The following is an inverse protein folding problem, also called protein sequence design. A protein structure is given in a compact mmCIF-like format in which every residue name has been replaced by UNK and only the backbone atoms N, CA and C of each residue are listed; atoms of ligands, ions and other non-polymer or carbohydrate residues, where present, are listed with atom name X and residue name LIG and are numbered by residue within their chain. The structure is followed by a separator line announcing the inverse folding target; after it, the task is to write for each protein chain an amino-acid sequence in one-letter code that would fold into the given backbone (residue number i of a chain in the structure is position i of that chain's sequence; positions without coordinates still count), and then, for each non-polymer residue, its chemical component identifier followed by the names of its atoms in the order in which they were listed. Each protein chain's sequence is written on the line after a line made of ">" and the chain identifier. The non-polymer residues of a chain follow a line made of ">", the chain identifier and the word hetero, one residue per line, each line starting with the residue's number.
data_IF_047332804114
#
_entry.id   IF_047332804114
#
_cell.length_a   1.000
_cell.length_b   1.000
_cell.length_c   1.000
_cell.angle_alpha   90.00
_cell.angle_beta   90.00
_cell.angle_gamma   90.00
#
_symmetry.space_group_name_H-M   'P 1'
#
loop_
_entity.id
_entity.type
_entity.pdbx_description
1 polymer ?
#
# COMPACT_ATOMS: atom_id res chain seq x y z
N UNK A 1 6.30 15.30 -20.65
CA UNK A 1 5.27 16.47 -19.84
C UNK A 1 5.49 17.11 -18.91
N UNK A 2 5.81 18.69 -18.66
CA UNK A 2 6.27 19.24 -17.65
C UNK A 2 5.46 19.71 -16.96
N UNK A 3 5.62 18.63 -16.10
CA UNK A 3 4.88 18.67 -14.55
C UNK A 3 4.48 20.34 -13.95
N UNK A 4 5.33 20.91 -14.04
CA UNK A 4 5.36 22.22 -13.25
C UNK A 4 4.67 23.41 -13.99
N UNK A 5 5.24 23.00 -15.52
CA UNK A 5 4.11 24.09 -16.43
C UNK A 5 2.50 23.58 -16.70
N UNK A 6 2.43 22.45 -16.16
CA UNK A 6 0.93 22.38 -16.12
C UNK A 6 0.38 22.56 -14.55
N UNK A 7 1.17 22.68 -13.70
CA UNK A 7 0.69 22.88 -11.99
C UNK A 7 0.40 24.70 -11.98
N UNK A 8 1.49 24.98 -12.91
CA UNK A 8 1.21 26.68 -13.03
C UNK A 8 -0.23 27.52 -13.83
N UNK A 9 -0.45 26.40 -14.98
CA UNK A 9 -1.47 27.01 -15.40
C UNK A 9 -2.85 26.80 -14.67
N UNK A 10 -3.10 25.41 -13.72
CA UNK A 10 -3.97 25.33 -12.92
C UNK A 10 -3.70 26.30 -11.51
N UNK A 11 -2.97 26.49 -11.42
CA UNK A 11 -3.28 27.70 -10.02
C UNK A 11 -3.79 28.89 -10.71
N UNK A 12 -3.30 29.55 -11.89
CA UNK A 12 -3.52 30.74 -11.88
C UNK A 12 -5.38 30.95 -12.24
N UNK A 13 -5.41 29.45 -12.92
CA UNK A 13 -7.22 29.49 -13.19
C UNK A 13 -7.90 29.28 -12.19
N UNK A 14 -7.49 28.50 -10.97
CA UNK A 14 -7.95 28.63 -9.38
C UNK A 14 -8.37 29.70 -8.69
N UNK A 15 -9.54 29.87 -8.44
CA UNK A 15 -10.24 30.55 -6.89
C UNK A 15 -9.37 30.30 -6.01
N UNK A 16 -9.10 31.55 -5.26
CA UNK A 16 -8.20 31.44 -3.96
C UNK A 16 -8.64 30.50 -2.39
N UNK A 17 -9.68 30.39 -3.06
CA UNK A 17 -10.20 28.93 -1.69
C UNK A 17 -9.72 27.70 -2.13
N UNK A 18 -9.39 27.90 -3.20
CA UNK A 18 -8.79 26.28 -4.00
C UNK A 18 -7.21 26.01 -3.58
N UNK A 19 -6.57 27.50 -3.47
CA UNK A 19 -5.16 27.89 -3.84
C UNK A 19 -4.81 27.07 -2.13
N UNK A 20 -5.65 27.62 -1.17
CA UNK A 20 -5.48 27.29 0.38
C UNK A 20 -5.45 25.46 0.38
N UNK A 21 -6.49 24.93 -0.46
CA UNK A 21 -6.63 23.42 -0.06
C UNK A 21 -5.15 23.04 -0.82
N UNK A 22 -4.82 23.14 -1.92
CA UNK A 22 -3.64 22.97 -2.59
C UNK A 22 -2.74 22.94 -1.98
N UNK A 23 -2.72 24.08 -1.27
CA UNK A 23 -1.61 24.41 -0.58
C UNK A 23 -1.53 23.42 0.75
N UNK A 24 -2.43 23.29 1.66
CA UNK A 24 -2.38 21.88 2.48
C UNK A 24 -2.32 20.73 1.86
N UNK A 25 -2.42 20.44 0.52
CA UNK A 25 -2.55 18.71 0.23
C UNK A 25 -0.86 18.78 -0.48
N UNK A 26 -0.01 19.89 -0.68
CA UNK A 26 1.09 20.06 -1.01
C UNK A 26 1.89 19.85 0.50
N UNK A 27 1.94 20.54 1.58
CA UNK A 27 2.01 20.55 2.56
C UNK A 27 1.86 19.02 3.13
N UNK A 28 0.65 18.64 3.12
CA UNK A 28 0.47 17.02 3.52
C UNK A 28 1.45 15.85 2.81
N UNK A 29 1.73 15.94 1.75
CA UNK A 29 2.28 15.29 0.66
C UNK A 29 4.17 15.63 1.09
N UNK A 30 4.55 16.83 1.20
CA UNK A 30 5.88 16.94 1.97
C UNK A 30 5.41 16.64 3.15
N UNK A 31 4.76 16.09 4.52
CA UNK A 31 5.21 15.09 5.41
C UNK A 31 4.81 13.91 5.34
N UNK A 32 3.98 13.27 4.38
CA UNK A 32 3.93 12.24 4.09
C UNK A 32 4.95 11.34 3.57
N UNK A 33 6.41 12.04 2.71
CA UNK A 33 6.97 11.25 2.12
C UNK A 33 8.20 12.00 2.21
N UNK A 34 9.31 11.87 3.51
CA UNK A 34 10.07 13.12 3.78
C UNK A 34 11.30 12.01 3.10
N UNK A 35 10.91 11.34 2.57
CA UNK A 35 12.17 10.55 1.78
C UNK A 35 12.36 10.32 0.86
N UNK A 36 11.42 10.87 -0.11
CA UNK A 36 11.31 10.43 -1.56
C UNK A 36 12.14 11.96 -2.48
N UNK A 37 13.28 12.46 -1.23
CA UNK A 37 14.62 12.91 -1.86
C UNK A 37 15.42 11.84 -2.54
N UNK A 38 15.75 11.15 -2.02
CA UNK A 38 17.00 9.73 -2.30
C UNK A 38 15.95 8.36 -2.84
N UNK A 39 14.52 8.02 -3.33
CA UNK A 39 14.24 7.20 -3.86
C UNK A 39 13.60 7.13 -5.00
N UNK A 40 14.71 7.31 -5.83
CA UNK A 40 14.15 6.92 -7.22
C UNK A 40 14.46 5.13 -7.12
N UNK A 41 14.85 4.79 -6.61
CA UNK A 41 15.66 2.60 -6.41
C UNK A 41 14.40 2.08 -4.97
N UNK A 42 13.48 2.75 -4.94
CA UNK A 42 12.16 1.48 -3.93
C UNK A 42 10.99 1.28 -4.54
N UNK A 43 10.85 1.48 -5.93
CA UNK A 43 9.37 0.61 -6.64
C UNK A 43 9.53 -1.44 -6.24
N UNK A 44 10.24 -1.40 -5.01
CA UNK A 44 10.09 -2.95 -4.74
C UNK A 44 9.33 -2.80 -3.37
N UNK A 45 8.11 -1.78 -3.86
CA UNK A 45 7.19 -2.29 -2.52
C UNK A 45 6.22 -2.97 -3.68
N UNK A 46 6.84 -4.49 -3.55
CA UNK A 46 6.35 -5.65 -4.12
C UNK A 46 4.56 -5.42 -3.20
N UNK A 47 3.90 -5.27 -4.31
CA UNK A 47 2.13 -5.25 -4.18
C UNK A 47 2.24 -6.79 -4.50
N UNK A 48 2.29 -7.48 -3.09
CA UNK A 48 2.15 -8.97 -3.02
C UNK A 48 0.78 -8.78 -3.56
N UNK A 49 0.54 -9.59 -4.83
CA UNK A 49 -0.87 -9.56 -5.39
C UNK A 49 -1.32 -10.33 -5.10
N UNK A 50 -2.40 -10.18 -4.18
CA UNK A 50 -2.65 -10.92 -2.84
C UNK A 50 -4.51 -11.34 -3.81
N UNK A 51 -3.95 -12.20 -4.69
CA UNK A 51 -5.02 -12.50 -5.95
C UNK A 51 -5.77 -14.19 -5.13
N UNK A 52 -6.81 -14.52 -5.72
CA UNK A 52 -7.10 -15.38 -5.54
C UNK A 52 -6.53 -16.74 -6.09
N UNK A 53 -5.91 -17.75 -5.17
CA UNK A 53 -4.66 -18.98 -4.86
C UNK A 53 -2.89 -18.41 -4.76
N UNK A 54 -3.58 -17.21 -4.10
CA UNK A 54 -1.66 -16.97 -3.39
C UNK A 54 -1.33 -17.71 -2.66
N UNK A 55 -2.18 -18.32 -1.73
CA UNK A 55 -1.89 -19.49 -1.25
C UNK A 55 -1.50 -21.15 -1.25
N UNK A 56 -1.84 -21.37 -2.08
CA UNK A 56 -1.90 -22.38 -3.03
C UNK A 56 -0.32 -22.79 -3.46
N UNK A 57 0.11 -24.19 -2.78
CA UNK A 57 0.86 -24.82 -2.24
C UNK A 57 2.10 -24.32 -1.61
N UNK A 58 1.33 -23.40 -0.30
CA UNK A 58 1.81 -23.05 0.68
C UNK A 58 1.31 -23.46 2.10
N UNK A 59 0.39 -23.91 1.84
CA UNK A 59 -0.08 -24.99 3.11
C UNK A 59 0.42 -26.29 2.65
N UNK A 60 1.56 -26.64 4.18
CA UNK A 60 2.26 -27.85 3.83
C UNK A 60 1.33 -27.92 5.61
N UNK A 61 0.52 -29.54 5.21
CA UNK A 61 -0.39 -30.38 5.97
C UNK A 61 0.57 -30.95 6.43
N UNK A 62 0.64 -31.48 7.98
CA UNK A 62 1.52 -32.41 8.90
C UNK A 62 0.88 -33.71 8.31
N UNK A 63 1.95 -34.83 8.45
CA UNK A 63 0.76 -36.56 8.18
C UNK A 63 0.04 -36.96 9.30
N UNK A 64 -0.39 -36.55 10.38
CA UNK A 64 -0.56 -36.49 11.77
C UNK A 64 -1.78 -35.89 12.28
N UNK A 65 -2.39 -34.78 11.00
CA UNK A 65 -3.51 -33.90 10.94
C UNK A 65 -4.78 -34.48 11.19
N UNK A 66 -4.62 -35.85 10.76
CA UNK A 66 -5.77 -36.69 10.86
C UNK A 66 -6.08 -37.10 11.91
N UNK A 67 -5.14 -37.72 12.92
CA UNK A 67 -5.03 -38.05 13.87
C UNK A 67 -5.16 -37.67 15.14
N UNK A 68 -6.44 -38.04 16.18
CA UNK A 68 -7.28 -37.72 17.06
C UNK A 68 -6.20 -37.43 18.26
N UNK A 69 -6.13 -35.74 18.56
CA UNK A 69 -5.93 -35.27 19.68
C UNK A 69 -6.25 -35.93 20.84
N UNK A 70 -5.22 -36.45 21.52
CA UNK A 70 -5.27 -37.14 22.86
C UNK A 70 -6.33 -36.74 24.06
N UNK A 71 -6.26 -35.16 23.82
CA UNK A 71 -7.54 -34.29 24.57
C UNK A 71 -8.59 -34.21 24.46
N UNK A 72 -9.10 -34.65 23.03
CA UNK A 72 -10.35 -34.65 22.36
C UNK A 72 -10.48 -36.31 22.27
N UNK A 73 -9.98 -36.90 22.63
CA UNK A 73 -10.27 -38.51 22.66
C UNK A 73 -11.21 -39.03 23.93
N UNK A 74 -11.24 -38.37 24.96
CA UNK A 74 -12.25 -38.29 26.03
C UNK A 74 -13.92 -37.87 25.97
N UNK A 75 -13.90 -37.36 24.02
CA UNK A 75 -14.94 -36.42 24.38
C UNK A 75 -15.64 -36.57 22.84
N UNK A 76 -15.26 -38.02 22.21
CA UNK A 76 -15.59 -38.35 21.26
C UNK A 76 -16.30 -39.58 21.85
#
# INVERSE_FOLDING_TARGET
>A
MNTELALWKVFISLPESLKTELLHYAEYLREKYPHNQHNQQSQEKIETVRGYGSWANKIIMSDDFDEPLEDLAEYM
#
